data_IF_603120335727
#
_entry.id   IF_603120335727
#
_cell.length_a   1.000
_cell.length_b   1.000
_cell.length_c   1.000
_cell.angle_alpha   90.00
_cell.angle_beta   90.00
_cell.angle_gamma   90.00
#
_symmetry.space_group_name_H-M   'P 1'
#
loop_
_entity.id
_entity.type
_entity.pdbx_description
1 polymer ?
#
# COMPACT_ATOMS: atom_id res chain seq x y z
N UNK A 1 -29.91 -15.39 35.45
CA UNK A 1 -28.86 -16.01 34.85
C UNK A 1 -29.07 -16.87 34.22
N UNK A 2 -28.68 -16.78 33.02
CA UNK A 2 -27.71 -16.41 31.81
C UNK A 2 -28.11 -15.83 30.67
N UNK A 3 -27.88 -14.37 30.61
CA UNK A 3 -28.07 -13.55 28.99
C UNK A 3 -26.47 -13.92 28.39
N UNK A 4 -26.70 -15.08 27.50
CA UNK A 4 -25.61 -14.97 26.42
C UNK A 4 -26.54 -14.44 24.92
N UNK A 5 -25.77 -13.24 25.28
CA UNK A 5 -25.80 -12.32 24.01
C UNK A 5 -24.90 -13.39 22.86
N UNK A 6 -26.21 -13.85 22.23
CA UNK A 6 -25.90 -14.88 20.73
C UNK A 6 -25.21 -13.44 20.10
N UNK A 7 -24.32 -13.05 19.76
CA UNK A 7 -23.90 -12.45 18.78
C UNK A 7 -24.01 -13.32 18.06
N UNK A 8 -24.91 -12.31 17.01
CA UNK A 8 -25.51 -13.14 15.83
C UNK A 8 -23.52 -13.12 14.72
N UNK A 9 -23.57 -14.20 13.78
CA UNK A 9 -22.50 -14.38 13.24
C UNK A 9 -21.98 -13.42 12.17
N UNK A 10 -20.62 -13.35 12.61
CA UNK A 10 -20.31 -11.93 11.66
C UNK A 10 -20.40 -12.58 9.89
N UNK A 11 -21.07 -12.13 9.22
CA UNK A 11 -21.44 -12.37 7.78
C UNK A 11 -21.08 -11.27 6.78
N UNK A 12 -19.83 -11.77 6.23
CA UNK A 12 -19.57 -11.22 4.81
C UNK A 12 -20.20 -12.06 3.64
N UNK A 13 -20.68 -11.03 3.00
CA UNK A 13 -21.49 -11.25 1.57
C UNK A 13 -20.00 -10.66 0.53
N UNK A 14 -19.84 -11.09 -0.52
CA UNK A 14 -18.51 -10.95 -1.49
C UNK A 14 -18.94 -11.50 -2.34
N UNK A 15 -19.42 -10.52 -3.75
CA UNK A 15 -20.42 -10.74 -5.11
C UNK A 15 -21.34 -12.00 -4.14
N UNK A 16 -21.83 -13.38 -4.85
CA UNK A 16 -22.42 -14.14 -4.89
C UNK A 16 -22.29 -15.01 -3.52
N UNK A 17 -21.21 -15.05 -2.81
CA UNK A 17 -20.54 -15.28 -1.89
C UNK A 17 -20.91 -15.26 -0.66
N UNK A 18 -21.54 -15.84 0.69
CA UNK A 18 -21.98 -15.76 1.85
C UNK A 18 -20.57 -16.48 2.80
N UNK A 19 -19.80 -15.68 3.55
CA UNK A 19 -18.60 -16.22 4.58
C UNK A 19 -19.65 -16.03 6.17
N UNK A 20 -19.61 -16.55 6.74
CA UNK A 20 -19.65 -16.72 8.48
C UNK A 20 -18.31 -16.42 9.28
N UNK A 21 -18.22 -15.75 10.30
CA UNK A 21 -17.10 -15.95 11.16
C UNK A 21 -17.35 -16.64 12.48
N UNK A 22 -17.15 -17.36 12.56
CA UNK A 22 -17.41 -18.66 13.78
C UNK A 22 -16.06 -19.34 14.33
N UNK A 23 -15.58 -19.13 15.82
CA UNK A 23 -14.51 -19.90 16.47
C UNK A 23 -12.92 -19.33 15.58
N UNK A 24 -13.31 -17.85 15.55
CA UNK A 24 -11.67 -17.17 15.01
C UNK A 24 -11.45 -17.76 13.52
N UNK A 25 -12.29 -18.14 13.12
CA UNK A 25 -12.26 -19.00 10.96
C UNK A 25 -13.15 -18.27 10.43
N UNK A 26 -13.05 -18.35 9.03
CA UNK A 26 -14.57 -17.87 8.29
C UNK A 26 -14.37 -18.83 7.34
N UNK A 27 -15.80 -19.17 7.63
CA UNK A 27 -16.20 -20.89 6.88
C UNK A 27 -17.21 -19.96 6.17
N UNK A 28 -16.92 -20.57 4.68
CA UNK A 28 -17.60 -20.59 3.15
C UNK A 28 -16.89 -21.08 2.35
N UNK A 29 -17.69 -21.06 1.36
CA UNK A 29 -16.88 -21.83 -0.01
C UNK A 29 -16.41 -21.63 -0.54
N UNK A 30 -14.75 -21.53 -0.56
CA UNK A 30 -13.87 -20.69 -0.82
C UNK A 30 -13.54 -21.74 -2.05
N UNK A 31 -13.75 -21.57 -3.55
CA UNK A 31 -13.24 -22.34 -4.41
C UNK A 31 -11.57 -21.98 -4.63
N UNK A 32 -10.84 -23.30 -4.34
CA UNK A 32 -9.33 -22.54 -4.26
C UNK A 32 -8.92 -21.74 -4.98
N UNK A 33 -9.42 -21.56 -6.50
CA UNK A 33 -9.09 -20.54 -7.23
C UNK A 33 -9.46 -19.55 -7.14
N UNK A 34 -10.72 -18.87 -5.90
CA UNK A 34 -10.27 -17.74 -5.75
C UNK A 34 -9.16 -17.02 -4.82
N UNK A 35 -9.10 -18.37 -3.86
CA UNK A 35 -8.07 -18.08 -3.09
C UNK A 35 -6.69 -17.72 -3.22
N UNK A 36 -6.26 -18.56 -4.74
CA UNK A 36 -4.70 -18.61 -5.63
C UNK A 36 -4.92 -17.59 -6.67
N UNK A 37 -5.94 -16.71 -7.00
CA UNK A 37 -6.37 -15.71 -7.40
C UNK A 37 -5.81 -14.41 -6.52
N UNK A 38 -6.79 -14.50 -5.28
CA UNK A 38 -6.37 -13.35 -4.27
C UNK A 38 -4.96 -13.07 -3.81
N UNK A 39 -3.84 -14.35 -3.65
CA UNK A 39 -2.72 -14.19 -3.73
C UNK A 39 -1.91 -13.95 -4.48
N UNK A 40 -2.03 -14.13 -6.08
CA UNK A 40 -1.63 -13.55 -7.12
C UNK A 40 -1.68 -11.66 -7.28
N UNK A 41 -2.91 -11.46 -6.60
CA UNK A 41 -3.38 -10.00 -6.77
C UNK A 41 -2.46 -8.87 -5.50
N UNK A 42 -2.31 -9.96 -4.46
CA UNK A 42 -1.45 -9.68 -3.49
C UNK A 42 -0.10 -9.41 -3.73
N UNK A 43 0.77 -10.55 -4.30
CA UNK A 43 1.75 -10.23 -4.83
C UNK A 43 1.81 -9.22 -6.04
N UNK A 44 1.27 -9.25 -6.71
CA UNK A 44 1.19 -7.93 -7.84
C UNK A 44 1.21 -6.97 -7.19
N UNK A 45 0.33 -6.42 -6.26
CA UNK A 45 -0.21 -5.05 -5.43
C UNK A 45 1.50 -4.48 -4.46
N UNK A 46 1.99 -5.63 -4.57
CA UNK A 46 3.36 -5.57 -3.08
C UNK A 46 4.31 -5.51 -4.25
N UNK A 47 4.38 -5.99 -5.49
CA UNK A 47 5.65 -5.81 -6.38
C UNK A 47 5.12 -4.12 -7.03
N UNK A 48 4.14 -3.48 -7.10
CA UNK A 48 3.63 -2.37 -7.90
C UNK A 48 4.16 -1.28 -6.61
N UNK A 49 3.77 -1.62 -5.59
CA UNK A 49 4.25 -0.58 -4.34
C UNK A 49 5.37 -0.34 -3.88
N UNK A 50 6.28 -1.39 -4.02
CA UNK A 50 7.33 -1.29 -4.39
C UNK A 50 8.37 -0.75 -5.27
N UNK A 51 7.88 -0.76 -6.63
CA UNK A 51 8.37 -0.13 -7.56
C UNK A 51 8.19 1.43 -7.58
N UNK A 52 6.43 1.36 -7.07
CA UNK A 52 6.30 2.90 -6.99
C UNK A 52 7.23 4.04 -6.01
N UNK A 53 7.71 3.08 -4.84
CA UNK A 53 8.22 3.69 -3.32
C UNK A 53 10.04 3.72 -4.42
N UNK A 54 10.24 2.55 -4.88
CA UNK A 54 11.57 2.94 -5.76
C UNK A 54 11.58 4.23 -6.64
N UNK A 55 10.50 4.59 -7.37
CA UNK A 55 10.02 5.54 -8.86
C UNK A 55 10.39 7.30 -7.37
N UNK A 56 9.18 7.00 -6.46
CA UNK A 56 9.37 8.11 -5.44
C UNK A 56 10.62 8.33 -4.95
N UNK A 57 11.77 7.10 -4.25
CA UNK A 57 13.17 8.10 -3.95
C UNK A 57 13.71 8.11 -4.46
N UNK A 58 13.93 8.14 -6.09
CA UNK A 58 14.47 8.13 -7.20
C UNK A 58 14.19 9.92 -7.85
N UNK A 59 13.01 10.19 -7.58
CA UNK A 59 12.40 11.50 -7.75
C UNK A 59 12.89 12.16 -6.82
N UNK A 60 13.16 12.33 -5.63
CA UNK A 60 13.18 12.85 -4.22
C UNK A 60 15.06 12.71 -4.43
N UNK A 61 15.64 11.84 -4.68
CA UNK A 61 16.82 12.35 -4.96
C UNK A 61 17.25 13.64 -6.23
N UNK A 62 16.78 13.06 -7.28
CA UNK A 62 16.93 14.05 -8.64
C UNK A 62 16.37 15.85 -8.08
N UNK A 63 15.25 15.36 -7.14
CA UNK A 63 15.40 16.96 -6.82
C UNK A 63 15.96 17.66 -5.56
N UNK A 64 16.62 16.58 -4.94
CA UNK A 64 17.61 17.02 -3.83
C UNK A 64 18.76 17.72 -4.36
N UNK A 65 19.28 17.16 -5.56
CA UNK A 65 20.54 17.34 -6.59
C UNK A 65 20.22 18.63 -7.33
N UNK A 66 18.98 18.58 -7.70
CA UNK A 66 18.59 19.86 -8.61
C UNK A 66 18.55 21.21 -7.47
N UNK A 67 17.99 21.08 -6.47
CA UNK A 67 17.82 22.20 -5.25
C UNK A 67 19.44 22.30 -5.06
N UNK A 68 20.29 21.75 -4.62
CA UNK A 68 21.94 21.53 -4.25
C UNK A 68 22.76 22.10 -5.57
N UNK A 69 22.30 22.28 -6.67
CA UNK A 69 22.80 22.69 -7.69
C UNK A 69 22.31 24.10 -7.96
N UNK A 70 21.35 24.68 -7.41
CA UNK A 70 21.02 25.85 -7.63
C UNK A 70 21.36 26.54 -6.45
N UNK A 71 21.61 26.08 -4.91
CA UNK A 71 22.04 26.88 -4.20
C UNK A 71 23.35 27.48 -4.48
N UNK A 72 24.21 26.32 -4.93
CA UNK A 72 25.70 26.22 -5.68
C UNK A 72 26.26 27.69 -6.57
N UNK A 73 24.79 27.16 -7.45
CA UNK A 73 24.82 28.26 -8.41
C UNK A 73 24.99 29.87 -7.85
N UNK A 74 23.86 29.88 -6.61
CA UNK A 74 23.37 31.05 -6.91
C UNK A 74 24.48 31.66 -5.24
N UNK A 75 25.51 31.28 -4.28
CA UNK A 75 26.74 31.48 -4.17
C UNK A 75 27.77 31.69 -5.03
N UNK A 76 27.96 30.92 -6.44
CA UNK A 76 28.98 30.95 -7.23
C UNK A 76 28.50 32.83 -8.29
N UNK A 77 27.03 33.21 -8.41
CA UNK A 77 27.06 34.28 -8.73
C UNK A 77 27.26 35.64 -7.41
N UNK A 78 26.70 35.63 -6.07
CA UNK A 78 27.42 36.71 -5.28
C UNK A 78 28.97 36.75 -5.50
N UNK A 79 29.65 35.67 -5.30
CA UNK A 79 31.17 36.13 -5.42
C UNK A 79 31.64 36.63 -6.74
N UNK A 80 31.21 37.24 -7.54
CA UNK A 80 31.73 37.99 -8.46
C UNK A 80 30.42 38.84 -8.87
N UNK A 81 30.83 40.18 -8.17
CA UNK A 81 30.08 40.92 -8.56
C UNK A 81 30.64 41.66 -9.75
N UNK A 82 30.09 41.62 -10.53
CA UNK A 82 30.76 42.09 -12.33
C UNK A 82 31.56 43.89 -11.60
N UNK A 83 32.96 43.80 -12.02
CA UNK A 83 32.99 45.11 -11.88
C UNK A 83 32.86 45.94 -13.04
#
# INVERSE_FOLDING_TARGET
>A
MDGRTSYDSVKLKLNEKEFTFEDGRWNGEFSGDNITSLLKQNQDLIEENNFLKLKIEMLLNMVAEGLSKNETSDVSRHKNPRL
#
